data_IF_165961660760
#
_entry.id   IF_165961660760
#
_cell.length_a   1.000
_cell.length_b   1.000
_cell.length_c   1.000
_cell.angle_alpha   90.00
_cell.angle_beta   90.00
_cell.angle_gamma   90.00
#
_symmetry.space_group_name_H-M   'P 1'
#
loop_
_entity.id
_entity.type
_entity.pdbx_description
1 polymer ?
#
# COMPACT_ATOMS: atom_id res chain seq x y z
N UNK A 1 6.29 8.57 -10.53
CA UNK A 1 5.30 8.22 -9.68
C UNK A 1 6.77 7.62 -8.95
N UNK A 2 7.77 6.87 -9.47
CA UNK A 2 8.64 6.10 -8.95
C UNK A 2 9.63 6.95 -8.09
N UNK A 3 9.82 8.06 -8.86
CA UNK A 3 11.21 9.02 -8.45
C UNK A 3 10.43 9.73 -7.46
N UNK A 4 9.26 10.14 -7.48
CA UNK A 4 8.42 10.93 -6.26
C UNK A 4 8.80 9.71 -5.00
N UNK A 5 8.41 8.99 -5.11
CA UNK A 5 8.45 7.77 -4.26
C UNK A 5 9.72 7.27 -3.29
N UNK A 6 10.76 7.30 -4.46
CA UNK A 6 12.08 7.71 -3.91
C UNK A 6 12.61 8.72 -3.19
N UNK A 7 11.72 10.09 -2.88
CA UNK A 7 12.28 11.17 -2.30
C UNK A 7 11.33 11.16 -0.99
N UNK A 8 10.21 10.89 -1.12
CA UNK A 8 9.26 10.82 0.12
C UNK A 8 10.19 10.15 1.04
N UNK A 9 9.67 10.51 2.44
CA UNK A 9 9.66 9.65 3.68
C UNK A 9 8.78 8.46 4.07
N UNK A 10 7.41 9.16 3.83
CA UNK A 10 6.41 8.21 3.91
C UNK A 10 5.64 8.24 2.37
N UNK A 11 5.15 6.66 2.52
CA UNK A 11 4.11 6.87 1.21
C UNK A 11 3.09 6.19 1.21
N UNK A 12 1.55 6.59 0.98
CA UNK A 12 0.34 6.50 0.97
C UNK A 12 -0.18 5.79 -0.26
N UNK A 13 -0.37 4.42 0.18
CA UNK A 13 -1.09 3.57 -1.06
C UNK A 13 -2.58 3.74 -0.86
N UNK A 14 -3.79 4.49 -1.71
CA UNK A 14 -4.97 3.73 -1.67
C UNK A 14 -5.89 3.38 -2.87
N UNK A 15 -5.97 2.71 -2.64
CA UNK A 15 -6.67 1.68 -3.46
C UNK A 15 -8.49 1.44 -3.30
N UNK A 16 -9.54 1.63 -4.38
CA UNK A 16 -10.61 0.93 -4.40
C UNK A 16 -10.69 -0.99 -4.42
N UNK A 17 -11.72 -1.45 -3.90
CA UNK A 17 -11.23 -3.04 -3.73
C UNK A 17 -12.19 -3.72 -4.76
N UNK A 18 -11.78 -3.48 -6.74
CA UNK A 18 -12.25 -4.15 -7.65
C UNK A 18 -11.64 -5.73 -7.70
N UNK A 19 -12.93 -6.51 -7.94
CA UNK A 19 -12.66 -7.88 -8.17
C UNK A 19 -12.25 -8.23 -7.12
N UNK A 20 -12.37 -8.34 -5.84
CA UNK A 20 -11.88 -8.97 -4.44
C UNK A 20 -10.33 -8.71 -4.61
N UNK A 21 -9.80 -7.60 -4.81
CA UNK A 21 -8.23 -6.99 -4.51
C UNK A 21 -8.15 -5.69 -4.68
N UNK A 22 -6.69 -5.24 -4.79
CA UNK A 22 -6.32 -3.93 -5.95
C UNK A 22 -6.53 -3.61 -6.89
N UNK A 23 -7.49 -2.64 -7.01
CA UNK A 23 -7.12 -1.70 -8.41
C UNK A 23 -6.59 -2.03 -9.24
N UNK A 24 -6.39 -2.21 -10.83
CA UNK A 24 -5.43 -2.11 -11.62
C UNK A 24 -4.51 -1.02 -11.69
N UNK A 25 -4.70 -0.05 -11.67
CA UNK A 25 -3.89 1.33 -11.77
C UNK A 25 -2.97 0.97 -10.07
N UNK A 26 -3.22 0.39 -9.19
CA UNK A 26 -1.95 -0.05 -8.13
C UNK A 26 -1.21 -1.14 -8.22
N UNK A 27 -1.96 -1.94 -8.95
CA UNK A 27 -1.28 -3.34 -9.29
C UNK A 27 -0.42 -2.70 -10.76
N UNK A 28 -0.62 -2.08 -11.80
CA UNK A 28 0.31 -1.50 -12.37
C UNK A 28 1.44 -0.44 -12.37
N UNK A 29 1.23 0.09 -10.63
CA UNK A 29 2.22 0.53 -10.42
C UNK A 29 3.31 -0.22 -9.37
N UNK A 30 2.71 -1.32 -9.02
CA UNK A 30 3.58 -2.30 -8.52
C UNK A 30 4.80 -3.14 -9.28
N UNK A 31 3.84 -3.38 -10.23
CA UNK A 31 4.22 -4.03 -11.55
C UNK A 31 5.38 -3.57 -12.03
N UNK A 32 5.89 -1.78 -12.09
CA UNK A 32 6.84 -1.27 -12.38
C UNK A 32 7.92 -1.45 -11.67
N UNK A 33 7.72 -1.47 -10.37
CA UNK A 33 9.12 -1.83 -9.45
C UNK A 33 9.51 -3.17 -9.65
N UNK A 34 9.36 -3.93 -10.81
CA UNK A 34 9.72 -4.87 -11.31
C UNK A 34 10.79 -4.60 -12.02
N UNK A 35 12.31 -5.20 -11.84
CA UNK A 35 13.34 -4.44 -12.65
C UNK A 35 13.70 -2.91 -13.17
N UNK A 36 13.26 -2.45 -11.92
CA UNK A 36 12.79 -0.61 -12.15
C UNK A 36 13.67 -0.59 -10.94
N UNK A 37 13.21 -0.55 -9.84
CA UNK A 37 14.04 -0.57 -8.11
C UNK A 37 14.39 -1.53 -7.52
N UNK A 38 15.31 -1.35 -6.66
CA UNK A 38 16.31 -2.12 -6.10
C UNK A 38 15.91 -2.46 -5.18
N UNK A 39 15.98 -3.64 -4.15
CA UNK A 39 15.18 -4.24 -3.03
C UNK A 39 15.41 -3.23 -1.92
N UNK A 40 16.42 -2.32 -1.63
CA UNK A 40 16.86 -1.57 -0.18
C UNK A 40 15.94 0.03 -1.42
N UNK A 41 16.00 0.52 -2.09
CA UNK A 41 16.00 1.82 -2.58
C UNK A 41 14.92 2.22 -1.65
N UNK A 42 14.01 1.97 -1.22
CA UNK A 42 13.20 2.39 -0.51
C UNK A 42 13.02 2.46 1.36
N UNK A 43 14.35 1.61 1.62
CA UNK A 43 14.17 0.91 2.85
C UNK A 43 14.31 2.16 4.05
N UNK A 44 13.42 1.68 5.24
CA UNK A 44 13.17 3.01 6.04
C UNK A 44 11.95 3.87 6.00
N UNK A 45 11.58 3.94 4.72
CA UNK A 45 10.12 4.51 4.43
C UNK A 45 8.98 3.99 5.22
N UNK A 46 8.20 5.14 5.67
CA UNK A 46 6.82 4.04 5.97
C UNK A 46 6.24 4.44 4.97
N UNK A 47 5.21 3.25 5.23
CA UNK A 47 3.94 3.00 4.19
C UNK A 47 2.58 2.49 4.78
N UNK A 48 1.51 3.15 4.57
CA UNK A 48 0.40 3.39 5.34
C UNK A 48 -0.61 2.86 3.67
N UNK A 49 -1.91 1.89 3.71
CA UNK A 49 -2.19 1.36 3.04
C UNK A 49 -4.13 1.88 3.17
N UNK A 50 -4.20 2.45 1.73
CA UNK A 50 -6.15 2.96 2.16
C UNK A 50 -6.93 1.90 1.43
N UNK A 51 -8.09 1.16 1.88
CA UNK A 51 -8.18 -0.16 1.52
C UNK A 51 -9.83 0.19 1.46
N UNK A 52 -10.61 0.45 0.04
CA UNK A 52 -11.82 0.83 0.72
C UNK A 52 -13.12 -0.29 -1.15
N UNK A 53 -14.34 -0.96 -0.64
CA UNK A 53 -15.07 -1.08 -1.02
C UNK A 53 -16.29 -1.22 -0.55
N UNK A 54 -17.18 -1.55 -1.70
CA UNK A 54 -19.08 -1.28 -1.64
C UNK A 54 -19.51 -1.85 -0.28
N UNK A 55 -18.97 -3.57 -0.23
CA UNK A 55 -19.24 -4.31 0.82
C UNK A 55 -18.68 -5.43 0.55
N UNK A 56 -17.02 -4.90 1.16
CA UNK A 56 -16.23 -5.91 1.42
C UNK A 56 -15.96 -7.38 2.25
N UNK A 57 -15.74 -8.30 1.80
CA UNK A 57 -15.53 -9.46 3.03
C UNK A 57 -14.54 -9.60 3.36
N UNK A 58 -14.20 -10.06 4.74
CA UNK A 58 -12.87 -9.84 5.47
C UNK A 58 -11.90 -10.48 4.34
N UNK A 59 -11.95 -11.75 3.84
CA UNK A 59 -11.15 -12.75 3.13
C UNK A 59 -10.45 -11.08 1.70
N UNK A 60 -11.30 -10.62 1.32
CA UNK A 60 -10.83 -9.32 0.33
C UNK A 60 -9.97 -8.40 0.95
N UNK A 61 -10.31 -8.48 1.80
CA UNK A 61 -9.75 -7.14 2.58
C UNK A 61 -8.43 -7.80 2.82
N UNK A 62 -8.14 -9.03 3.74
CA UNK A 62 -7.35 -9.68 3.66
C UNK A 62 -5.98 -9.79 2.52
N UNK A 63 -6.69 -10.34 1.36
CA UNK A 63 -5.59 -10.76 0.46
C UNK A 63 -5.08 -9.26 -0.10
N UNK A 64 -6.00 -8.57 0.13
CA UNK A 64 -5.22 -7.07 -0.50
C UNK A 64 -3.89 -6.35 0.65
N UNK A 65 -4.34 -6.53 1.85
CA UNK A 65 -3.52 -6.53 3.25
C UNK A 65 -2.07 -6.90 2.48
N UNK A 66 -1.98 -8.24 2.37
CA UNK A 66 -1.31 -9.38 2.41
C UNK A 66 -0.27 -9.01 1.04
N UNK A 67 -0.83 -8.40 -0.12
CA UNK A 67 0.12 -7.92 -1.19
C UNK A 67 0.99 -6.87 -1.32
N UNK A 68 0.12 -5.92 -0.51
CA UNK A 68 0.94 -4.74 0.19
C UNK A 68 1.80 -4.67 1.16
N UNK A 69 1.47 -5.54 2.15
CA UNK A 69 2.86 -6.35 3.08
C UNK A 69 3.54 -6.67 2.42
N UNK A 70 3.73 -7.74 2.01
CA UNK A 70 4.78 -8.41 0.89
C UNK A 70 5.30 -7.55 -0.08
N UNK A 71 4.84 -6.30 -1.00
CA UNK A 71 5.22 -5.51 -1.35
C UNK A 71 6.40 -4.51 -0.51
N UNK A 72 5.86 -4.34 0.49
CA UNK A 72 6.50 -3.08 1.62
C UNK A 72 7.42 -4.01 2.33
N UNK A 73 7.40 -5.33 2.26
CA UNK A 73 8.47 -6.15 3.33
C UNK A 73 9.78 -6.60 2.37
N UNK A 74 9.06 -6.13 0.83
CA UNK A 74 10.29 -6.63 -0.47
C UNK A 74 11.32 -5.51 -0.81
N UNK A 75 10.54 -4.35 -0.66
CA UNK A 75 11.50 -3.01 -0.31
C UNK A 75 12.00 -2.60 0.50
N UNK A 76 12.10 -3.14 1.80
CA UNK A 76 12.77 -2.71 3.12
C UNK A 76 11.73 -1.80 3.73
N UNK A 77 10.24 -1.58 2.86
CA UNK A 77 9.63 -0.25 3.64
C UNK A 77 8.86 -1.11 5.27
N UNK A 78 9.05 -0.09 6.03
CA UNK A 78 8.03 -0.57 7.58
C UNK A 78 6.12 -0.19 6.64
N UNK A 79 5.80 -1.57 6.88
CA UNK A 79 4.21 -1.46 7.08
C UNK A 79 3.73 -0.74 8.33
N UNK A 80 2.80 0.44 7.79
CA UNK A 80 2.38 1.01 9.33
C UNK A 80 0.57 0.07 9.29
N UNK A 81 -0.02 -0.08 8.74
CA UNK A 81 -1.34 -0.55 8.70
C UNK A 81 -2.41 -0.16 7.06
N UNK A 82 -2.94 -0.96 7.76
CA UNK A 82 -4.86 -0.59 6.32
C UNK A 82 -5.27 0.11 6.87
N UNK A 83 -5.90 0.97 6.91
CA UNK A 83 -7.58 1.82 7.12
C UNK A 83 -8.22 1.46 5.83
N UNK A 84 -9.77 1.05 5.91
CA UNK A 84 -10.97 0.47 5.59
C UNK A 84 -12.26 1.56 5.39
N UNK A 85 -11.88 2.57 6.25
CA UNK A 85 -12.59 3.88 6.49
C UNK A 85 -12.30 4.92 7.33
N UNK A 86 -12.98 6.23 7.17
CA UNK A 86 -12.30 7.18 7.55
C UNK A 86 -12.05 7.42 8.99
N UNK A 87 -12.32 6.44 9.93
CA UNK A 87 -12.28 6.31 11.20
C UNK A 87 -10.46 5.55 11.13
N UNK A 88 -10.72 4.69 10.35
CA UNK A 88 -9.56 3.95 10.79
C UNK A 88 -7.82 5.00 9.97
N UNK A 89 -8.66 5.53 9.25
CA UNK A 89 -7.63 6.37 8.52
C UNK A 89 -6.80 7.57 9.62
N UNK A 90 -8.17 8.42 10.09
CA UNK A 90 -7.70 9.06 10.64
C UNK A 90 -7.17 8.96 12.27
N UNK A 91 -7.53 7.54 12.65
CA UNK A 91 -6.36 6.89 13.80
C UNK A 91 -5.10 7.19 13.29
N UNK A 92 -4.74 6.53 12.20
CA UNK A 92 -3.20 6.46 11.07
C UNK A 92 -2.96 7.44 11.33
N UNK A 93 -3.46 8.84 10.84
CA UNK A 93 -2.91 9.94 10.48
C UNK A 93 -1.82 10.35 11.81
N UNK A 94 -2.47 10.06 12.86
CA UNK A 94 -1.93 10.23 14.39
C UNK A 94 -0.07 10.00 14.12
N UNK A 95 -0.23 9.04 13.60
CA UNK A 95 1.37 8.35 13.24
C UNK A 95 2.16 8.99 12.28
N UNK A 96 1.70 9.82 11.55
CA UNK A 96 2.23 10.30 10.31
C UNK A 96 3.45 11.23 11.33
#
# INVERSE_FOLDING_TARGET
IIAKMKEADTIVIGSPLYWHNICGAVRTVLDRFYGLVQQNELSGKKMYFLFQGAAPEKWMMEAGEYTMRRFAGLYGMTYIGMATDRSEAQKMSATL
#
